data_IF_519807668268
#
_entry.id   IF_519807668268
#
_cell.length_a   1.000
_cell.length_b   1.000
_cell.length_c   1.000
_cell.angle_alpha   90.00
_cell.angle_beta   90.00
_cell.angle_gamma   90.00
#
_symmetry.space_group_name_H-M   'P 1'
#
loop_
_entity.id
_entity.type
_entity.pdbx_description
1 polymer ?
#
# COMPACT_ATOMS: atom_id res chain seq x y z
N UNK A 1 0.43 16.40 4.91
CA UNK A 1 -1.41 15.95 4.58
C UNK A 1 -1.71 17.36 4.40
N UNK A 2 -1.74 18.90 5.30
CA UNK A 2 -2.55 19.55 5.48
C UNK A 2 -2.15 20.49 3.90
N UNK A 3 -1.20 20.21 3.16
CA UNK A 3 -0.90 21.06 2.00
C UNK A 3 -1.70 19.87 1.33
N UNK A 4 -1.84 19.52 0.90
CA UNK A 4 -2.80 17.90 0.13
C UNK A 4 -4.40 17.86 0.45
N UNK A 5 -4.86 18.41 1.71
CA UNK A 5 -6.11 18.81 1.81
C UNK A 5 -6.62 20.29 1.44
N UNK A 6 -5.83 21.09 1.84
CA UNK A 6 -5.86 22.53 0.85
C UNK A 6 -6.05 22.57 -0.52
N UNK A 7 -5.19 21.59 -0.93
CA UNK A 7 -5.52 21.32 -3.01
C UNK A 7 -6.45 20.51 -3.05
N UNK A 8 -7.24 20.50 -2.30
CA UNK A 8 -8.51 19.32 -2.86
C UNK A 8 -8.07 17.49 -2.47
N UNK A 9 -7.56 17.43 -2.14
CA UNK A 9 -7.44 15.85 -1.59
C UNK A 9 -8.71 15.23 -0.95
N UNK A 10 -9.30 14.48 -1.22
CA UNK A 10 -10.84 13.94 -0.70
C UNK A 10 -10.27 12.86 0.55
N UNK A 11 -9.00 12.60 0.22
CA UNK A 11 -8.42 11.48 1.34
C UNK A 11 -7.35 11.94 1.57
N UNK A 12 -6.60 11.86 2.40
CA UNK A 12 -4.93 11.76 2.80
C UNK A 12 -4.53 10.28 3.08
N UNK A 13 -3.30 9.57 2.67
CA UNK A 13 -2.88 8.52 2.69
C UNK A 13 -1.07 8.64 3.59
N UNK A 14 -0.95 8.88 4.58
CA UNK A 14 0.31 9.12 5.08
C UNK A 14 1.39 7.58 5.29
N UNK A 15 2.09 7.62 4.36
CA UNK A 15 2.97 6.06 4.38
C UNK A 15 3.89 6.22 5.55
N UNK A 16 3.33 6.53 7.39
CA UNK A 16 4.00 6.39 8.26
C UNK A 16 3.59 5.66 9.35
N UNK A 17 4.35 5.46 9.64
CA UNK A 17 4.37 4.02 10.46
C UNK A 17 4.88 4.50 12.58
N UNK A 18 5.25 5.79 12.51
CA UNK A 18 5.54 6.34 13.93
C UNK A 18 4.11 6.55 14.77
N UNK A 19 4.89 6.22 16.18
CA UNK A 19 3.58 6.23 17.38
C UNK A 19 2.87 7.37 17.43
N UNK A 20 1.67 7.91 17.30
CA UNK A 20 1.39 8.99 17.64
C UNK A 20 0.49 9.95 16.44
N UNK A 21 1.26 9.57 15.48
CA UNK A 21 1.47 9.91 13.96
C UNK A 21 -0.09 10.48 13.72
N UNK A 22 -0.87 9.22 13.05
CA UNK A 22 -2.23 9.46 13.02
C UNK A 22 -3.04 10.25 13.68
N UNK A 23 -2.71 10.53 15.17
CA UNK A 23 -3.31 11.59 16.00
C UNK A 23 -2.91 13.05 15.31
N UNK A 24 -1.50 12.98 15.34
CA UNK A 24 -1.43 14.37 15.17
C UNK A 24 -1.73 15.07 14.31
N UNK A 25 -1.81 14.29 13.01
CA UNK A 25 -2.30 14.59 11.27
C UNK A 25 -3.92 14.34 11.78
N UNK A 26 -4.63 14.22 12.84
CA UNK A 26 -6.28 14.10 12.74
C UNK A 26 -6.23 15.53 13.15
N UNK A 27 -5.54 15.84 14.46
CA UNK A 27 -5.62 17.13 15.09
C UNK A 27 -5.57 18.48 14.29
N UNK A 28 -4.42 18.24 13.49
CA UNK A 28 -3.56 19.14 12.62
C UNK A 28 -4.80 19.65 11.71
N UNK A 29 -5.80 18.77 10.87
CA UNK A 29 -6.31 19.09 9.86
C UNK A 29 -7.72 19.20 10.33
N UNK A 30 -8.34 18.73 11.59
CA UNK A 30 -9.48 19.36 11.82
C UNK A 30 -9.18 20.66 12.64
N UNK A 31 -8.19 21.17 13.28
CA UNK A 31 -7.73 22.72 13.52
C UNK A 31 -7.78 23.65 12.16
N UNK A 32 -7.21 23.41 11.21
CA UNK A 32 -7.60 23.57 9.65
C UNK A 32 -8.75 23.95 9.10
N UNK A 33 -10.01 22.94 10.10
CA UNK A 33 -11.35 22.65 9.12
C UNK A 33 -11.86 21.40 8.37
N UNK A 34 -10.81 20.96 8.59
CA UNK A 34 -11.07 19.47 7.21
C UNK A 34 -11.59 18.45 8.09
N UNK A 35 -12.08 18.87 9.12
CA UNK A 35 -12.98 17.60 10.01
C UNK A 35 -13.44 16.35 9.56
N UNK A 36 -13.93 16.38 7.83
CA UNK A 36 -14.53 15.38 7.37
C UNK A 36 -13.35 14.54 6.29
N UNK A 37 -11.91 15.13 6.30
CA UNK A 37 -10.75 14.27 5.52
C UNK A 37 -10.58 13.32 5.80
N UNK A 38 -10.77 11.62 5.47
CA UNK A 38 -10.25 10.78 5.55
C UNK A 38 -9.03 10.85 5.70
N UNK A 39 -8.08 9.75 6.44
CA UNK A 39 -7.28 9.58 6.72
C UNK A 39 -6.87 7.97 6.68
N UNK A 40 -6.31 7.73 5.38
CA UNK A 40 -6.18 6.16 5.19
C UNK A 40 -4.78 5.54 5.86
N UNK A 41 -4.28 4.78 7.37
CA UNK A 41 -3.27 4.74 8.03
C UNK A 41 -2.53 3.55 6.76
N UNK A 42 -1.59 3.80 6.80
CA UNK A 42 -0.39 2.72 6.06
C UNK A 42 -0.24 1.69 7.65
N UNK A 43 -0.68 1.63 8.40
CA UNK A 43 0.00 0.98 9.54
C UNK A 43 0.30 -0.79 9.45
N UNK A 44 0.18 -1.47 8.42
CA UNK A 44 0.87 -2.42 8.22
C UNK A 44 1.46 -2.41 6.90
N UNK A 45 2.74 -2.18 7.02
CA UNK A 45 3.61 -1.79 6.61
C UNK A 45 5.48 -2.49 6.38
N UNK A 46 5.14 -3.87 5.80
CA UNK A 46 6.50 -4.70 6.58
C UNK A 46 7.83 -3.70 5.58
N UNK A 47 8.81 -4.70 6.20
CA UNK A 47 10.63 -4.17 5.57
C UNK A 47 10.37 -5.05 4.42
N UNK A 48 10.65 -4.30 3.03
CA UNK A 48 10.64 -5.30 2.06
C UNK A 48 11.41 -4.41 0.70
N UNK A 49 11.98 -5.74 0.13
CA UNK A 49 12.84 -5.72 -0.86
C UNK A 49 12.14 -5.27 -2.02
N UNK A 50 11.18 -5.53 -1.95
CA UNK A 50 9.97 -4.73 -3.23
C UNK A 50 9.60 -3.50 -3.10
N UNK A 51 10.49 -2.44 -2.38
CA UNK A 51 10.29 -0.83 -2.56
C UNK A 51 11.86 -0.68 -3.39
N UNK A 52 13.01 -1.28 -3.89
CA UNK A 52 13.74 -1.27 -4.69
C UNK A 52 13.97 -0.37 -5.61
N UNK A 53 12.79 -0.28 -6.74
CA UNK A 53 12.40 0.48 -8.02
C UNK A 53 12.01 1.70 -7.11
N UNK A 54 11.45 2.22 -6.42
CA UNK A 54 10.28 3.04 -5.75
C UNK A 54 11.85 4.11 -4.83
N UNK A 55 12.64 3.42 -4.39
CA UNK A 55 13.80 4.11 -3.57
C UNK A 55 14.68 4.63 -4.69
N UNK A 56 14.89 3.76 -5.61
CA UNK A 56 15.85 4.68 -6.84
C UNK A 56 15.36 5.37 -7.46
N UNK A 57 14.39 5.53 -8.02
CA UNK A 57 13.48 6.12 -9.04
C UNK A 57 12.82 7.81 -7.69
N UNK A 58 12.47 7.62 -6.25
CA UNK A 58 12.82 8.97 -5.43
C UNK A 58 14.02 9.34 -4.99
N UNK A 59 14.78 9.02 -5.14
CA UNK A 59 16.01 8.76 -4.54
C UNK A 59 15.97 8.55 -2.55
N UNK A 60 15.08 7.67 -2.32
CA UNK A 60 14.68 7.86 -1.10
C UNK A 60 15.26 7.19 -0.32
N UNK A 61 16.28 6.38 -0.37
CA UNK A 61 17.14 5.60 0.37
C UNK A 61 17.69 5.95 1.36
N UNK A 62 17.55 5.33 2.50
CA UNK A 62 18.00 6.13 4.11
C UNK A 62 19.55 6.24 3.91
N UNK A 63 20.48 7.39 4.20
CA UNK A 63 21.77 7.91 4.30
C UNK A 63 22.59 6.74 4.87
N UNK A 64 21.56 6.40 6.27
CA UNK A 64 22.50 5.21 7.55
C UNK A 64 21.73 4.33 7.85
N UNK A 65 22.17 3.32 8.07
CA UNK A 65 21.21 2.14 7.85
C UNK A 65 20.61 1.81 7.38
N UNK A 66 18.76 0.93 7.42
CA UNK A 66 17.88 0.71 7.56
C UNK A 66 16.75 0.96 7.84
N UNK A 67 15.30 1.05 7.41
CA UNK A 67 14.06 1.51 7.66
C UNK A 67 13.61 0.08 8.34
N UNK A 68 14.44 -1.36 8.98
CA UNK A 68 13.60 -2.16 9.63
C UNK A 68 13.34 -1.71 11.30
N UNK A 69 13.97 -0.96 11.70
CA UNK A 69 13.66 -0.16 12.76
C UNK A 69 12.55 0.09 13.26
N UNK A 70 12.06 0.67 12.39
CA UNK A 70 10.12 1.06 12.20
C UNK A 70 9.04 0.45 11.18
N UNK A 71 9.73 -0.52 10.17
CA UNK A 71 8.61 -1.10 9.57
C UNK A 71 9.09 -2.71 9.47
N UNK A 72 7.71 -3.44 9.77
CA UNK A 72 7.38 -4.72 10.46
C UNK A 72 7.88 -5.93 10.08
N UNK A 73 8.53 -6.64 10.63
CA UNK A 73 9.43 -7.72 10.32
C UNK A 73 8.56 -8.51 9.46
N UNK A 74 9.21 -9.06 7.74
CA UNK A 74 8.29 -9.78 7.19
C UNK A 74 8.30 -11.06 7.88
N UNK A 75 8.73 -11.84 8.91
CA UNK A 75 8.60 -13.24 9.64
C UNK A 75 7.29 -13.03 10.10
N UNK A 76 6.49 -11.91 10.97
CA UNK A 76 5.77 -12.03 11.83
C UNK A 76 4.30 -10.88 11.56
N UNK A 77 4.13 -11.96 11.22
CA UNK A 77 2.16 -11.68 10.56
C UNK A 77 1.30 -10.94 11.64
N UNK A 78 1.80 -11.55 12.67
CA UNK A 78 0.73 -11.33 13.83
C UNK A 78 1.12 -9.88 14.46
N UNK A 79 2.49 -9.13 14.17
CA UNK A 79 2.61 -7.72 14.02
C UNK A 79 1.58 -6.99 13.39
N UNK A 80 1.43 -7.31 12.40
CA UNK A 80 0.71 -6.60 11.05
C UNK A 80 -1.24 -6.85 11.73
N UNK A 81 -1.22 -7.49 12.30
CA UNK A 81 -2.44 -7.40 13.22
C UNK A 81 -3.15 -7.33 14.28
N UNK A 82 -1.94 -6.72 15.15
CA UNK A 82 -1.68 -5.60 16.65
C UNK A 82 -1.96 -4.58 16.01
N UNK A 83 -0.94 -3.97 14.65
CA UNK A 83 -1.07 -2.86 14.56
C UNK A 83 -2.14 -2.25 14.04
N UNK A 84 -3.69 -3.09 13.49
CA UNK A 84 -4.88 -2.82 13.16
C UNK A 84 -4.61 -1.97 12.21
N UNK A 85 -4.64 -1.83 10.46
CA UNK A 85 -4.21 -1.12 9.87
C UNK A 85 -5.97 -1.07 8.79
N UNK A 86 -6.05 -0.01 7.89
CA UNK A 86 -6.39 0.46 6.63
C UNK A 86 -5.72 -0.33 5.62
N UNK A 87 -4.45 -0.52 5.25
CA UNK A 87 -3.33 -0.73 3.90
C UNK A 87 -2.69 -1.30 4.93
N UNK A 88 -2.24 -2.93 4.21
CA UNK A 88 -1.34 -3.96 3.58
C UNK A 88 -0.39 -3.49 2.81
N UNK A 89 0.89 -3.36 3.04
CA UNK A 89 1.65 -3.42 2.48
C UNK A 89 3.33 -3.63 1.71
N UNK A 90 3.88 -4.27 1.23
CA UNK A 90 3.36 -5.04 0.12
C UNK A 90 2.38 -5.84 -0.20
N UNK A 91 1.57 -6.13 -1.14
CA UNK A 91 0.42 -6.73 -1.75
C UNK A 91 0.41 -8.14 -1.44
N UNK A 92 1.31 -8.34 -2.74
CA UNK A 92 1.36 -10.09 -3.69
C UNK A 92 1.89 -10.65 -2.25
N UNK A 93 3.25 -10.90 -1.76
CA UNK A 93 3.72 -11.62 -0.70
C UNK A 93 3.33 -11.34 0.47
N UNK A 94 1.88 -11.12 0.78
CA UNK A 94 1.41 -10.76 2.13
C UNK A 94 -0.01 -10.70 2.30
N UNK A 95 -0.81 -11.76 1.08
CA UNK A 95 -2.25 -12.25 1.13
C UNK A 95 -2.92 -12.77 2.48
N UNK A 96 -2.05 -13.30 2.85
CA UNK A 96 -2.09 -14.46 4.11
C UNK A 96 -2.42 -13.04 5.36
N UNK A 97 -1.94 -11.78 5.43
CA UNK A 97 -2.06 -10.90 6.57
C UNK A 97 -3.21 -10.01 5.83
N UNK A 98 -3.62 -9.58 4.32
CA UNK A 98 -4.69 -8.79 4.28
C UNK A 98 -6.20 -9.69 4.67
N UNK A 99 -5.77 -10.94 4.31
CA UNK A 99 -7.05 -11.86 5.03
C UNK A 99 -7.14 -11.95 6.34
N UNK A 100 -6.15 -11.56 7.20
CA UNK A 100 -6.06 -11.89 8.97
C UNK A 100 -6.78 -10.50 9.41
N UNK A 101 -6.38 -9.43 8.38
CA UNK A 101 -6.99 -7.91 9.26
C UNK A 101 -8.34 -8.01 8.76
N UNK A 102 -8.64 -8.42 7.27
CA UNK A 102 -10.01 -8.11 6.66
C UNK A 102 -10.85 -9.20 7.66
N UNK A 103 -10.54 -10.31 8.39
CA UNK A 103 -11.47 -11.25 9.25
C UNK A 103 -11.61 -10.74 10.96
N UNK A 104 -10.04 -9.72 11.12
CA UNK A 104 -10.45 -9.62 12.65
C UNK A 104 -11.13 -8.11 12.53
N UNK A 105 -11.38 -7.45 11.88
CA UNK A 105 -11.74 -5.67 11.57
C UNK A 105 -12.60 -5.33 10.86
N UNK A 106 -13.46 -4.63 11.68
CA UNK A 106 -14.93 -4.43 10.86
C UNK A 106 -14.13 -2.85 9.78
N UNK A 107 -13.48 -3.07 8.92
CA UNK A 107 -13.24 -1.78 8.54
C UNK A 107 -12.69 -2.27 6.80
N UNK A 108 -12.90 -1.34 5.22
CA UNK A 108 -12.37 -1.33 4.59
C UNK A 108 -10.80 -1.53 4.65
N UNK A 109 -10.26 -3.25 4.06
CA UNK A 109 -8.76 -3.16 3.67
C UNK A 109 -8.73 -2.87 2.68
N UNK A 110 -7.39 -1.86 2.24
CA UNK A 110 -6.55 -1.66 1.36
C UNK A 110 -5.36 -2.20 1.32
N UNK A 111 -5.10 -2.57 -0.23
CA UNK A 111 -3.96 -3.54 -0.48
C UNK A 111 -2.91 -2.38 -1.43
N UNK A 112 -1.50 -2.75 -1.24
CA UNK A 112 -0.48 -1.73 -2.32
C UNK A 112 0.30 -3.27 -2.83
N UNK A 113 0.08 -3.34 -4.05
CA UNK A 113 0.83 -3.80 -4.99
C UNK A 113 1.88 -2.40 -5.42
N UNK A 114 3.39 -2.78 -5.04
CA UNK A 114 4.25 -1.93 -5.30
C UNK A 114 5.19 -1.85 -6.28
N UNK A 115 6.19 -0.90 -6.57
CA UNK A 115 7.01 -1.07 -7.52
C UNK A 115 7.66 -2.00 -8.17
N UNK A 116 8.26 -3.13 -6.98
CA UNK A 116 9.05 -4.40 -6.93
C UNK A 116 8.20 -5.18 -7.70
N UNK A 117 6.79 -5.26 -7.31
CA UNK A 117 5.44 -6.44 -7.73
C UNK A 117 6.03 -5.61 -9.34
N UNK A 118 5.14 -4.82 -9.58
CA UNK A 118 4.84 -4.14 -10.87
C UNK A 118 6.66 -4.36 -11.92
N UNK A 119 7.40 -3.98 -11.61
CA UNK A 119 8.74 -4.33 -12.21
C UNK A 119 9.11 -6.16 -12.82
N UNK A 120 8.54 -6.73 -11.65
CA UNK A 120 8.53 -8.14 -12.16
C UNK A 120 7.85 -8.56 -13.06
N UNK A 121 6.87 -8.40 -12.97
CA UNK A 121 5.51 -8.51 -13.93
C UNK A 121 6.46 -7.90 -14.90
N UNK A 122 7.05 -6.92 -15.17
CA UNK A 122 6.68 -6.43 -16.37
C UNK A 122 8.50 -6.57 -17.06
N UNK A 123 8.64 -6.96 -16.34
CA UNK A 123 10.32 -7.75 -16.81
C UNK A 123 10.13 -9.04 -17.51
N UNK A 124 9.07 -9.83 -16.49
CA UNK A 124 8.96 -11.07 -17.41
C UNK A 124 7.84 -10.66 -18.48
N UNK A 125 7.10 -9.88 -18.84
CA UNK A 125 6.16 -9.51 -19.97
C UNK A 125 7.36 -9.38 -20.99
N UNK A 126 8.09 -8.30 -20.86
CA UNK A 126 8.78 -7.82 -22.11
C UNK A 126 10.15 -9.06 -22.53
N UNK A 127 10.28 -9.89 -21.52
CA UNK A 127 11.08 -11.20 -22.00
C UNK A 127 10.16 -12.11 -22.62
N UNK A 128 8.74 -11.93 -22.40
CA UNK A 128 7.86 -13.23 -23.34
C UNK A 128 7.63 -14.13 -22.54
N UNK A 129 8.35 -14.06 -20.75
CA UNK A 129 7.73 -15.69 -20.29
C UNK A 129 6.46 -15.63 -19.60
N UNK A 130 5.23 -14.36 -19.25
CA UNK A 130 4.01 -14.08 -19.28
C UNK A 130 3.38 -13.59 -20.08
N UNK A 131 2.10 -13.79 -20.34
CA UNK A 131 1.02 -12.80 -20.62
C UNK A 131 0.42 -11.79 -19.88
N UNK A 132 1.04 -10.87 -19.65
CA UNK A 132 0.50 -9.31 -18.85
C UNK A 132 -0.18 -9.27 -18.65
N UNK A 133 -1.60 -9.44 -19.43
CA UNK A 133 -3.01 -8.41 -19.07
C UNK A 133 -2.87 -10.10 -18.16
N UNK A 134 -2.97 -11.59 -18.01
CA UNK A 134 -3.56 -12.25 -17.36
C UNK A 134 -2.75 -12.27 -16.48
N UNK A 135 -2.12 -12.32 -16.02
CA UNK A 135 -0.39 -12.44 -14.93
C UNK A 135 -1.14 -10.94 -14.23
N UNK A 136 -1.41 -9.91 -14.35
CA UNK A 136 -2.08 -8.45 -14.03
C UNK A 136 -3.29 -9.01 -13.49
N UNK A 137 -4.04 -8.95 -14.12
CA UNK A 137 -5.82 -9.69 -13.46
C UNK A 137 -5.67 -10.60 -12.61
N UNK A 138 -4.65 -11.77 -12.81
CA UNK A 138 -4.51 -12.96 -11.73
C UNK A 138 -4.52 -12.49 -10.46
N UNK A 139 -3.42 -11.51 -10.21
CA UNK A 139 -2.88 -10.90 -8.83
C UNK A 139 -3.58 -10.08 -8.31
N UNK A 140 -4.70 -9.13 -9.12
CA UNK A 140 -5.57 -8.15 -8.75
C UNK A 140 -6.59 -9.16 -8.11
N UNK A 141 -7.02 -10.30 -8.76
CA UNK A 141 -8.14 -10.95 -8.12
C UNK A 141 -7.57 -11.70 -6.96
N UNK A 142 -6.23 -11.77 -7.22
CA UNK A 142 -5.85 -12.91 -5.89
C UNK A 142 -5.82 -11.40 -4.38
N UNK A 143 -5.67 -10.43 -4.81
CA UNK A 143 -5.13 -9.42 -3.59
C UNK A 143 -6.89 -9.48 -3.24
N UNK A 144 -8.12 -8.77 -4.18
CA UNK A 144 -8.96 -8.77 -3.95
C UNK A 144 -9.93 -10.16 -3.31
N UNK A 145 -9.85 -11.10 -3.44
CA UNK A 145 -9.86 -12.74 -3.03
C UNK A 145 -9.33 -12.82 -1.17
N UNK A 146 -8.15 -12.31 -1.33
CA UNK A 146 -7.96 -12.01 0.16
C UNK A 146 -8.60 -10.71 0.91
N UNK A 147 -9.36 -10.28 0.37
CA UNK A 147 -10.57 -9.24 1.25
C UNK A 147 -9.78 -7.95 0.86
N UNK A 148 -9.07 -7.56 0.06
CA UNK A 148 -8.78 -6.45 0.13
C UNK A 148 -10.58 -5.30 -0.70
N UNK A 149 -10.94 -4.10 -0.16
CA UNK A 149 -11.67 -3.25 -0.85
C UNK A 149 -11.17 -2.20 -2.00
N UNK A 150 -9.57 -1.41 -1.53
CA UNK A 150 -9.18 -1.24 -2.70
C UNK A 150 -7.47 -1.47 -2.57
N UNK A 151 -7.54 -1.42 -3.81
CA UNK A 151 -6.19 -2.03 -4.38
C UNK A 151 -5.49 -0.88 -5.06
N UNK A 152 -4.44 -0.36 -4.46
CA UNK A 152 -3.29 0.71 -4.64
C UNK A 152 -2.20 -0.36 -6.13
N UNK A 153 -1.92 0.20 -7.52
CA UNK A 153 -1.27 -0.61 -8.31
C UNK A 153 -0.75 0.69 -9.51
N UNK A 154 0.58 0.39 -9.35
CA UNK A 154 1.06 0.96 -10.75
C UNK A 154 0.29 0.62 -11.92
N UNK A 155 -0.42 -0.37 -12.16
CA UNK A 155 -1.29 -1.01 -13.70
C UNK A 155 -2.67 0.00 -13.13
N UNK A 156 -3.17 0.97 -12.60
CA UNK A 156 -4.22 1.21 -12.75
C UNK A 156 -4.73 1.96 -13.61
N UNK A 157 -4.02 2.56 -14.45
CA UNK A 157 -4.13 3.42 -15.20
C UNK A 157 -3.96 2.62 -16.89
N UNK A 158 -3.28 1.69 -16.40
CA UNK A 158 -2.55 0.75 -18.16
C UNK A 158 -3.93 -0.33 -18.21
N UNK A 159 -4.27 -0.99 -17.07
CA UNK A 159 -5.45 -1.69 -16.95
C UNK A 159 -6.91 -1.00 -17.13
N UNK A 160 -7.54 0.15 -17.08
CA UNK A 160 -8.27 1.07 -17.58
C UNK A 160 -8.20 1.53 -19.22
N UNK A 161 -6.61 1.65 -18.88
CA UNK A 161 -6.94 2.20 -20.85
C UNK A 161 -6.86 0.88 -21.41
N UNK A 162 -6.45 0.03 -21.16
CA UNK A 162 -6.26 -1.07 -21.95
C UNK A 162 -7.75 -2.13 -21.85
N UNK A 163 -8.40 -1.86 -21.49
CA UNK A 163 -9.89 -2.57 -20.91
C UNK A 163 -9.74 -3.88 -20.00
N UNK A 164 -9.04 -3.76 -19.67
CA UNK A 164 -8.26 -5.38 -18.59
C UNK A 164 -9.63 -5.08 -17.02
N UNK A 165 -9.57 -4.22 -16.84
CA UNK A 165 -10.53 -3.83 -16.05
C UNK A 165 -11.82 -3.05 -16.19
N UNK A 166 -12.87 -2.80 -15.87
CA UNK A 166 -14.15 -2.43 -15.98
C UNK A 166 -14.75 -1.36 -14.17
#
# INVERSE_FOLDING_TARGET
VLAQARAGADVVAPSDMMDGRILAIRETLDKAGYVNTPIMSYAVKYASAFYGPFRDAAESAPHHGDRKTYQMDPANAMEGLREAAVMVKPAGPYLDVIRMVRDNFDVPVAAYQVSGEYSMIKAAAINGWIDEERIVLESLIGIRRAGAKLILTYYAEEALKKGWVR
#
